data_IF_012830598975
#
_entry.id   IF_012830598975
#
_cell.length_a   1.000
_cell.length_b   1.000
_cell.length_c   1.000
_cell.angle_alpha   90.00
_cell.angle_beta   90.00
_cell.angle_gamma   90.00
#
_symmetry.space_group_name_H-M   'P 1'
#
loop_
_entity.id
_entity.type
_entity.pdbx_description
1 polymer ?
#
# COMPACT_ATOMS: atom_id res chain seq x y z
N UNK A 1 9.27 8.74 -11.67
CA UNK A 1 9.42 8.43 -12.70
C UNK A 1 8.34 7.53 -12.81
N UNK A 2 7.47 6.99 -13.87
CA UNK A 2 6.61 6.55 -14.52
C UNK A 2 6.90 5.66 -16.05
N UNK A 3 6.36 4.32 -15.84
CA UNK A 3 6.67 3.51 -16.95
C UNK A 3 5.00 3.14 -17.51
N UNK A 4 4.70 3.52 -18.56
CA UNK A 4 3.40 3.18 -19.11
C UNK A 4 3.37 1.59 -19.61
N UNK A 5 2.77 1.25 -19.43
CA UNK A 5 2.75 -0.67 -19.94
C UNK A 5 0.94 -1.05 -20.53
N UNK A 6 1.19 -1.96 -21.36
CA UNK A 6 -0.05 -1.93 -21.70
C UNK A 6 -1.51 -3.24 -20.70
N UNK A 7 -1.34 -2.78 -19.43
CA UNK A 7 -2.56 -3.43 -18.75
C UNK A 7 -3.29 -2.42 -18.41
N UNK A 8 -4.65 -3.02 -18.22
CA UNK A 8 -5.84 -1.96 -18.30
C UNK A 8 -6.13 -1.64 -16.96
N UNK A 9 -6.13 -2.36 -16.18
CA UNK A 9 -6.55 -1.33 -14.93
C UNK A 9 -5.26 -1.36 -13.44
N UNK A 10 -4.72 -2.26 -12.47
CA UNK A 10 -4.15 -2.26 -11.56
C UNK A 10 -2.51 -2.06 -12.09
N UNK A 11 -2.04 -0.78 -10.79
CA UNK A 11 -0.72 -0.74 -11.17
C UNK A 11 0.29 -0.99 -10.24
N UNK A 12 1.76 -0.92 -10.02
CA UNK A 12 1.90 -0.99 -8.87
C UNK A 12 3.18 0.47 -8.70
N UNK A 13 3.77 0.69 -7.51
CA UNK A 13 4.71 1.30 -6.69
C UNK A 13 6.11 0.25 -6.94
N UNK A 14 7.26 0.31 -7.33
CA UNK A 14 8.57 -0.10 -7.00
C UNK A 14 9.16 1.42 -6.17
N UNK A 15 9.43 0.90 -4.71
CA UNK A 15 10.20 1.90 -3.79
C UNK A 15 11.28 1.47 -3.70
N UNK A 16 12.51 2.16 -4.29
CA UNK A 16 14.24 1.96 -3.63
C UNK A 16 14.14 2.71 -2.44
N UNK A 17 14.92 2.60 -1.36
CA UNK A 17 15.03 3.40 -0.52
C UNK A 17 16.05 3.30 0.34
N UNK A 18 16.86 4.17 0.59
CA UNK A 18 18.18 3.89 2.13
C UNK A 18 17.41 4.34 3.13
N UNK A 19 17.48 3.54 4.04
CA UNK A 19 17.15 3.54 5.69
C UNK A 19 18.37 4.55 6.74
N UNK A 20 17.82 4.82 7.73
CA UNK A 20 18.77 5.21 8.50
C UNK A 20 19.53 4.42 9.74
N UNK A 21 18.56 2.93 9.60
CA UNK A 21 19.10 2.24 10.84
C UNK A 21 19.06 0.83 10.00
N UNK A 22 19.93 -0.28 10.42
CA UNK A 22 19.96 -1.83 9.27
C UNK A 22 18.98 -2.15 9.91
N UNK A 23 18.65 -2.82 8.78
CA UNK A 23 17.02 -3.53 8.76
C UNK A 23 17.28 -5.12 8.02
N UNK A 24 16.34 -5.74 8.08
CA UNK A 24 16.92 -7.20 7.85
C UNK A 24 15.16 -7.12 6.72
N UNK A 25 15.08 -8.16 5.84
CA UNK A 25 13.65 -8.45 5.16
C UNK A 25 12.54 -8.23 6.07
N UNK A 26 12.97 -9.85 6.73
CA UNK A 26 11.66 -9.72 7.58
C UNK A 26 11.21 -9.09 8.58
N UNK A 27 11.84 -7.74 8.87
CA UNK A 27 11.83 -6.65 10.18
C UNK A 27 11.19 -5.74 9.14
N UNK A 28 11.83 -5.47 7.89
CA UNK A 28 10.54 -4.57 7.19
C UNK A 28 9.16 -4.97 6.60
N UNK A 29 9.23 -6.38 6.23
CA UNK A 29 7.92 -7.30 6.06
C UNK A 29 6.91 -7.24 7.63
N UNK A 30 7.90 -7.73 8.25
CA UNK A 30 6.61 -7.33 9.98
C UNK A 30 6.09 -6.24 10.13
N UNK A 31 6.65 -4.70 10.13
CA UNK A 31 6.35 -3.21 10.44
C UNK A 31 5.29 -3.59 9.25
N UNK A 32 5.28 -3.58 7.67
CA UNK A 32 4.15 -3.54 6.96
C UNK A 32 3.12 -4.38 7.64
N UNK A 33 3.24 -5.39 8.17
CA UNK A 33 2.42 -6.62 8.57
C UNK A 33 1.49 -6.03 9.44
N UNK A 34 2.18 -5.49 10.34
CA UNK A 34 1.77 -4.76 11.82
C UNK A 34 1.20 -3.17 11.36
N UNK A 35 1.72 -3.12 10.49
CA UNK A 35 0.59 -1.50 9.74
C UNK A 35 -0.56 -2.04 9.11
N UNK A 36 -0.56 -2.82 8.58
CA UNK A 36 -1.89 -3.62 7.70
C UNK A 36 -2.81 -4.19 8.49
N UNK A 37 -2.02 -4.62 9.69
CA UNK A 37 -3.39 -5.64 10.81
C UNK A 37 -3.84 -4.78 11.93
N UNK A 38 -2.94 -3.41 12.02
CA UNK A 38 -3.33 -2.67 13.35
C UNK A 38 -2.99 -1.15 12.94
N UNK A 39 -3.79 -0.61 13.88
CA UNK A 39 -3.54 1.15 13.97
C UNK A 39 -3.97 2.09 12.79
N UNK A 40 -3.40 2.89 12.61
CA UNK A 40 -4.76 4.25 11.40
C UNK A 40 -4.31 3.49 9.96
N UNK A 41 -3.56 2.25 9.62
CA UNK A 41 -3.89 1.93 8.51
C UNK A 41 -4.64 0.77 8.23
N UNK A 42 -4.79 0.06 9.03
CA UNK A 42 -6.05 -0.99 8.91
C UNK A 42 -7.38 -0.69 7.99
N UNK A 43 -7.41 -1.56 7.08
CA UNK A 43 -8.08 -1.25 5.88
C UNK A 43 -7.70 -0.19 4.63
N UNK A 44 -6.29 -0.13 5.13
CA UNK A 44 -6.01 1.01 4.10
C UNK A 44 -4.67 0.54 3.32
N UNK A 45 -4.02 -0.16 4.15
CA UNK A 45 -2.89 -0.99 3.66
C UNK A 45 -3.00 -2.48 4.05
N UNK A 46 -2.72 -3.63 2.82
CA UNK A 46 -2.60 -4.45 3.09
C UNK A 46 -1.58 -5.16 2.92
N UNK A 47 -0.83 -6.65 3.24
CA UNK A 47 0.55 -7.11 3.14
C UNK A 47 -0.18 -8.72 2.32
N UNK A 48 1.27 -8.99 1.34
CA UNK A 48 0.57 -10.21 0.90
C UNK A 48 1.92 -11.23 1.08
N UNK A 49 1.74 -12.38 1.05
CA UNK A 49 2.65 -13.44 0.80
C UNK A 49 2.49 -14.34 -0.31
N UNK A 50 1.40 -14.40 -0.68
CA UNK A 50 1.30 -15.07 -1.99
C UNK A 50 1.60 -14.62 -3.32
N UNK A 51 2.00 -15.54 -4.15
CA UNK A 51 2.67 -15.31 -5.52
C UNK A 51 1.44 -14.94 -6.58
N UNK A 52 1.11 -13.88 -6.33
CA UNK A 52 -0.10 -13.31 -7.21
C UNK A 52 0.66 -12.21 -8.05
N UNK A 53 -0.50 -11.79 -9.23
CA UNK A 53 0.26 -10.88 -10.17
C UNK A 53 -0.95 -9.94 -10.85
N UNK A 54 -1.06 -8.88 -11.32
CA UNK A 54 -1.78 -7.90 -11.24
C UNK A 54 -2.87 -7.95 -11.24
N UNK A 55 -3.59 -8.93 -12.15
CA UNK A 55 -4.95 -9.41 -12.43
C UNK A 55 -6.12 -9.35 -10.74
N UNK A 56 -4.67 -10.19 -9.51
CA UNK A 56 -5.59 -10.85 -8.46
C UNK A 56 -5.97 -9.71 -7.62
N UNK A 57 -5.47 -8.19 -7.92
CA UNK A 57 -5.38 -7.11 -7.07
C UNK A 57 -6.47 -5.86 -7.77
N UNK A 58 -7.21 -6.79 -9.12
CA UNK A 58 -8.64 -6.28 -9.43
C UNK A 58 -9.66 -5.72 -8.14
N UNK A 59 -10.64 -4.90 -8.11
CA UNK A 59 -11.35 -4.85 -7.33
C UNK A 59 -11.22 -4.19 -5.79
N UNK A 60 -9.53 -4.72 -5.64
CA UNK A 60 -9.32 -4.47 -3.83
C UNK A 60 -9.96 -2.89 -3.60
N UNK A 61 -10.04 -2.64 -2.39
CA UNK A 61 -10.54 -0.80 -1.54
C UNK A 61 -9.53 -0.52 -1.24
N UNK A 62 -7.75 -1.32 -0.51
CA UNK A 62 -6.93 -0.59 -0.19
C UNK A 62 -6.51 -0.07 -1.15
N UNK A 63 -5.81 1.17 -0.49
CA UNK A 63 -4.93 2.01 -0.97
C UNK A 63 -3.85 1.50 -1.72
N UNK A 64 -2.80 0.49 -1.02
CA UNK A 64 -1.68 -0.37 -1.32
C UNK A 64 -1.87 -1.77 -1.02
N UNK A 65 -1.50 -2.63 -1.70
CA UNK A 65 -1.26 -4.59 -1.28
C UNK A 65 0.32 -4.31 -1.81
N UNK A 66 1.05 -4.51 -0.22
CA UNK A 66 2.46 -4.81 -0.15
C UNK A 66 3.24 -6.39 -0.86
N UNK A 67 3.86 -6.56 -1.34
CA UNK A 67 3.80 -7.78 -1.60
C UNK A 67 5.69 -8.07 -1.21
N UNK A 68 5.09 -9.15 -0.13
CA UNK A 68 6.43 -9.78 0.47
C UNK A 68 6.89 -10.18 0.06
N UNK A 69 7.10 -11.11 -0.96
CA UNK A 69 7.65 -11.91 -1.92
C UNK A 69 8.85 -11.22 -2.23
N UNK A 70 8.47 -9.86 -2.50
CA UNK A 70 9.08 -9.05 -3.71
C UNK A 70 10.12 -7.69 -3.02
N UNK A 71 10.01 -7.98 -1.40
CA UNK A 71 10.56 -7.32 -0.55
C UNK A 71 11.80 -7.60 -0.35
N UNK A 72 13.11 -6.60 -0.77
CA UNK A 72 15.00 -6.72 -0.81
C UNK A 72 15.16 -6.25 0.22
N UNK A 73 16.51 -6.55 0.66
CA UNK A 73 17.43 -5.36 1.60
C UNK A 73 18.83 -5.86 0.83
N UNK A 74 19.17 -4.51 0.15
CA UNK A 74 20.98 -5.13 -0.19
C UNK A 74 22.22 -4.39 0.83
N UNK A 75 22.95 -4.66 1.42
CA UNK A 75 23.49 -4.27 2.84
C UNK A 75 23.12 -4.82 3.83
N UNK A 76 23.22 -3.63 4.24
CA UNK A 76 21.91 -3.34 5.81
C UNK A 76 20.82 -2.63 5.33
N UNK A 77 21.15 -1.30 5.07
CA UNK A 77 20.31 0.15 4.65
C UNK A 77 19.41 0.52 3.26
N UNK A 78 19.77 -0.41 2.45
CA UNK A 78 19.17 -0.28 1.16
C UNK A 78 17.91 -1.13 0.68
N UNK A 79 16.58 -0.90 0.93
CA UNK A 79 15.66 -1.46 0.79
C UNK A 79 14.60 -1.16 -0.29
N UNK A 80 14.21 -2.37 -0.78
CA UNK A 80 13.25 -2.63 -2.05
C UNK A 80 12.05 -2.86 -1.45
N UNK A 81 10.47 -1.94 -2.10
CA UNK A 81 9.11 -2.98 -1.82
C UNK A 81 8.51 -2.15 -3.25
N UNK A 82 7.43 -3.56 -3.22
CA UNK A 82 6.85 -3.47 -4.03
C UNK A 82 5.39 -3.66 -3.37
N UNK A 83 4.59 -2.23 -4.28
CA UNK A 83 3.28 -2.52 -3.75
C UNK A 83 1.66 -2.18 -5.06
N UNK A 84 1.14 -2.93 -4.89
CA UNK A 84 0.08 -3.05 -6.08
C UNK A 84 -1.35 -2.20 -5.05
N UNK A 85 -1.56 -1.17 -6.78
CA UNK A 85 -2.86 -0.74 -6.05
C UNK A 85 -3.54 -0.92 -7.11
N UNK A 86 -5.29 -1.11 -7.21
CA UNK A 86 -6.73 -0.94 -8.19
C UNK A 86 -6.43 0.77 -8.36
N UNK A 87 -5.69 1.26 -9.31
CA UNK A 87 -5.91 2.59 -9.92
C UNK A 87 -6.92 3.51 -9.49
N UNK A 88 -8.37 2.14 -10.19
CA UNK A 88 -9.68 2.55 -10.02
C UNK A 88 -9.85 2.51 -8.90
N UNK A 89 -10.24 1.19 -8.18
CA UNK A 89 -11.11 0.86 -6.96
C UNK A 89 -10.38 1.24 -5.65
N UNK A 90 -8.93 1.16 -5.43
CA UNK A 90 -9.00 1.43 -4.17
C UNK A 90 -8.87 2.98 -3.79
N UNK A 91 -8.49 3.96 -5.36
CA UNK A 91 -8.78 5.50 -5.20
C UNK A 91 -9.96 5.66 -4.68
N UNK A 92 -11.42 5.32 -5.47
CA UNK A 92 -12.42 5.80 -5.37
C UNK A 92 -12.66 5.27 -4.01
N UNK A 93 -12.51 4.29 -3.38
CA UNK A 93 -12.87 3.92 -1.54
C UNK A 93 -12.71 5.50 -1.18
N UNK A 94 -11.01 5.53 -1.28
CA UNK A 94 -10.71 6.43 -0.63
C UNK A 94 -10.97 8.36 -0.70
N UNK A 95 -11.87 8.26 -2.00
CA UNK A 95 -12.53 9.74 -2.18
C UNK A 95 -13.73 9.48 -1.40
N UNK A 96 -14.60 8.38 -1.10
CA UNK A 96 -15.98 8.29 -0.60
C UNK A 96 -15.04 7.75 1.17
N UNK A 97 -14.28 7.73 1.61
CA UNK A 97 -13.97 7.78 2.69
C UNK A 97 -13.93 9.60 3.26
N UNK A 98 -12.79 9.92 2.39
CA UNK A 98 -12.53 11.43 2.38
C UNK A 98 -14.29 12.32 2.25
N UNK A 99 -14.75 12.04 1.52
CA UNK A 99 -16.43 12.42 1.88
C UNK A 99 -16.86 12.59 3.11
N UNK A 100 -16.99 11.18 2.92
CA UNK A 100 -17.32 11.20 4.80
C UNK A 100 -16.90 11.72 6.20
N UNK A 101 -15.00 11.91 6.01
CA UNK A 101 -14.38 12.56 6.93
C UNK A 101 -14.78 13.83 6.70
N UNK A 102 -14.69 14.69 5.84
CA UNK A 102 -15.77 16.05 5.54
C UNK A 102 -17.27 16.22 6.19
N UNK A 103 -17.98 15.37 5.90
CA UNK A 103 -19.67 15.75 6.38
C UNK A 103 -19.51 15.38 7.57
N UNK A 104 -18.35 14.54 8.34
CA UNK A 104 -18.66 14.30 9.91
C UNK A 104 -17.82 15.63 10.17
N UNK A 105 -16.71 16.37 10.00
CA UNK A 105 -16.11 17.35 10.63
C UNK A 105 -17.10 18.45 10.33
N UNK A 106 -17.93 18.76 9.16
CA UNK A 106 -19.53 19.66 9.01
C UNK A 106 -20.01 19.60 10.03
N UNK A 107 -20.66 18.27 10.27
CA UNK A 107 -21.70 18.32 11.38
C UNK A 107 -20.98 18.57 13.51
N UNK A 108 -19.77 18.45 13.17
CA UNK A 108 -19.32 18.97 14.27
C UNK A 108 -18.88 20.67 14.26
N UNK A 109 -19.17 21.22 13.12
CA UNK A 109 -18.66 22.67 13.35
C UNK A 109 -20.40 23.34 13.62
N UNK A 110 -21.20 22.39 13.43
CA UNK A 110 -22.64 23.36 13.53
C UNK A 110 -23.13 22.77 14.69
N UNK A 111 -22.79 21.97 15.19
CA UNK A 111 -23.36 21.83 16.56
C UNK A 111 -22.91 22.50 17.82
#
# INVERSE_FOLDING_TARGET
MALRVPTPNVSLVDLVVDLNTDVTVDAVNAAFVKAATEGPMKGILNFSVEPLVSSDYNTTTYSSTVDGLSTMVLGNRKVKVLAWYDNEWGYSARVVDLVKKVANALETVNA
#
